data_IF_315163759275
#
_entry.id   IF_315163759275
#
_cell.length_a   1.000
_cell.length_b   1.000
_cell.length_c   1.000
_cell.angle_alpha   90.00
_cell.angle_beta   90.00
_cell.angle_gamma   90.00
#
_symmetry.space_group_name_H-M   'P 1'
#
loop_
_entity.id
_entity.type
_entity.pdbx_description
1 polymer ?
#
# COMPACT_ATOMS: atom_id res chain seq x y z
N UNK A 1 21.50 4.50 -4.84
CA UNK A 1 21.12 3.38 -3.82
C UNK A 1 19.44 3.41 -3.93
N UNK A 2 19.02 1.73 -4.43
CA UNK A 2 17.61 1.80 -4.55
C UNK A 2 17.20 1.15 -2.99
N UNK A 3 17.51 0.96 -1.86
CA UNK A 3 17.50 0.44 -0.14
C UNK A 3 17.46 1.02 0.27
N UNK A 4 16.67 1.96 0.53
CA UNK A 4 16.52 2.99 1.73
C UNK A 4 16.44 2.10 3.40
N UNK A 5 17.22 2.14 4.24
CA UNK A 5 16.87 1.57 5.39
C UNK A 5 15.79 2.26 5.98
N UNK A 6 14.34 2.22 5.99
CA UNK A 6 14.07 3.18 7.09
C UNK A 6 13.06 2.29 8.28
N UNK A 7 13.55 2.46 9.07
CA UNK A 7 12.88 1.49 10.50
C UNK A 7 11.44 2.41 10.49
N UNK A 8 10.69 1.75 11.03
CA UNK A 8 9.39 2.01 10.70
C UNK A 8 8.28 0.98 11.33
N UNK A 9 8.08 1.20 12.22
CA UNK A 9 7.21 0.54 13.42
C UNK A 9 6.27 1.60 14.07
N UNK A 10 4.79 0.91 13.92
CA UNK A 10 3.49 1.62 14.36
C UNK A 10 2.34 1.86 13.44
N UNK A 11 1.61 2.88 13.82
CA UNK A 11 0.73 3.52 12.61
C UNK A 11 0.71 4.48 12.03
N UNK A 12 0.88 4.43 10.71
CA UNK A 12 0.93 4.96 10.15
C UNK A 12 -0.25 5.57 8.83
N UNK A 13 -0.76 6.43 8.36
CA UNK A 13 -1.31 6.78 7.47
C UNK A 13 -0.99 6.39 6.06
N UNK A 14 -1.98 5.93 5.46
CA UNK A 14 -2.24 5.34 4.09
C UNK A 14 -2.57 6.49 2.94
N UNK A 15 -1.96 6.89 2.47
CA UNK A 15 -2.60 8.16 1.34
C UNK A 15 -2.98 7.41 -0.29
N UNK A 16 -3.80 7.45 -0.51
CA UNK A 16 -4.37 6.64 -1.60
C UNK A 16 -3.77 8.16 -3.02
N UNK A 17 -3.03 7.47 -4.21
CA UNK A 17 -2.98 8.07 -5.08
C UNK A 17 -3.51 7.73 -6.44
N UNK A 18 -3.98 6.91 -6.52
CA UNK A 18 -4.77 6.34 -7.86
C UNK A 18 -5.75 5.04 -7.37
N UNK A 19 -6.56 4.95 -8.14
CA UNK A 19 -7.87 3.69 -7.36
C UNK A 19 -7.38 2.18 -7.97
N UNK A 20 -7.53 1.77 -6.93
CA UNK A 20 -7.55 0.42 -6.95
C UNK A 20 -8.57 -0.73 -6.72
N UNK A 21 -9.17 -1.91 -6.99
CA UNK A 21 -10.02 -2.43 -6.03
C UNK A 21 -9.52 -3.26 -5.11
N UNK A 22 -8.41 -2.90 -4.28
CA UNK A 22 -8.26 -3.59 -3.24
C UNK A 22 -8.42 -2.55 -2.11
N UNK A 23 -8.53 -1.31 -2.60
CA UNK A 23 -9.07 -0.20 -1.85
C UNK A 23 -10.16 0.28 -1.69
N UNK A 24 -11.83 -0.62 -2.25
CA UNK A 24 -12.63 -0.65 -2.08
C UNK A 24 -13.18 -0.22 -0.78
N UNK A 25 -14.42 0.80 -0.51
CA UNK A 25 -14.67 0.86 1.31
C UNK A 25 -13.52 1.37 2.23
N UNK A 26 -12.37 1.77 1.17
CA UNK A 26 -11.56 2.00 2.80
C UNK A 26 -10.93 3.80 2.25
N UNK A 27 -12.00 4.28 3.27
CA UNK A 27 -11.51 5.81 2.89
C UNK A 27 -9.79 6.28 2.82
N UNK A 28 -10.11 8.17 2.14
CA UNK A 28 -8.96 8.27 2.32
C UNK A 28 -8.15 8.13 3.67
N UNK A 29 -6.81 8.67 3.43
CA UNK A 29 -6.14 8.46 4.36
C UNK A 29 -6.52 8.02 6.15
N UNK A 30 -6.64 6.62 5.66
CA UNK A 30 -7.01 5.75 7.15
C UNK A 30 -5.24 5.11 7.19
N UNK A 31 -5.33 4.89 8.70
CA UNK A 31 -3.88 4.36 9.66
C UNK A 31 -3.86 2.95 9.24
N UNK A 32 -2.63 2.50 8.99
CA UNK A 32 -1.98 1.19 8.95
C UNK A 32 -0.78 0.55 9.87
N UNK A 33 -0.67 -0.44 10.32
CA UNK A 33 0.28 -0.56 11.01
C UNK A 33 1.81 -1.39 10.31
N UNK A 34 2.60 -0.67 10.50
CA UNK A 34 3.93 -0.76 10.06
C UNK A 34 4.97 -1.43 10.60
N UNK A 35 5.40 -2.05 9.87
CA UNK A 35 6.99 -2.88 11.19
C UNK A 35 7.66 -3.35 9.75
N UNK A 36 8.28 -2.85 9.02
CA UNK A 36 9.43 -2.67 8.11
C UNK A 36 10.79 -1.72 8.42
N UNK A 37 11.98 -1.93 7.09
CA UNK A 37 13.25 -1.77 7.65
C UNK A 37 13.43 -0.86 6.52
N UNK A 38 13.01 -1.31 5.06
CA UNK A 38 12.85 -1.55 3.61
C UNK A 38 11.85 -0.70 3.56
N UNK A 39 12.22 0.35 2.27
CA UNK A 39 11.08 0.82 1.62
C UNK A 39 11.05 0.24 0.06
N UNK A 40 10.46 0.53 -0.88
CA UNK A 40 10.06 0.19 -1.94
C UNK A 40 10.65 1.54 -2.81
N UNK A 41 11.87 1.17 -3.28
CA UNK A 41 12.70 2.53 -4.13
C UNK A 41 12.58 2.37 -5.48
N UNK A 42 12.87 2.84 -6.34
CA UNK A 42 12.43 2.89 -7.92
C UNK A 42 11.64 2.19 -8.31
N UNK A 43 10.68 2.44 -7.78
CA UNK A 43 8.89 1.90 -8.59
C UNK A 43 8.75 2.63 -9.69
N UNK A 44 7.85 2.14 -10.65
CA UNK A 44 7.22 3.28 -11.64
C UNK A 44 6.43 3.99 -11.14
N UNK A 45 6.02 4.93 -11.23
CA UNK A 45 5.29 5.90 -10.84
C UNK A 45 3.63 5.56 -10.95
N UNK A 46 3.33 5.09 -12.38
CA UNK A 46 2.35 4.10 -12.32
C UNK A 46 1.44 2.64 -11.57
N UNK A 47 2.56 2.62 -10.96
CA UNK A 47 2.58 1.22 -9.80
C UNK A 47 2.50 1.64 -8.40
N UNK A 48 2.48 2.93 -7.98
CA UNK A 48 2.07 3.36 -7.04
C UNK A 48 0.69 3.59 -6.57
N UNK A 49 0.22 2.91 -5.82
CA UNK A 49 -1.19 2.56 -5.52
C UNK A 49 -1.25 3.97 -4.29
N UNK A 50 -0.43 3.63 -3.56
CA UNK A 50 -0.58 4.66 -1.66
C UNK A 50 0.58 5.21 -1.61
N UNK A 51 0.81 5.72 -0.97
CA UNK A 51 2.33 6.36 -0.40
C UNK A 51 1.57 6.53 1.29
N UNK A 52 3.04 6.55 1.96
CA UNK A 52 2.77 7.15 3.55
C UNK A 52 4.45 7.97 3.76
N UNK A 53 4.24 8.53 4.85
CA UNK A 53 5.51 9.50 5.04
C UNK A 53 5.99 8.73 6.39
N UNK A 54 7.59 8.50 6.22
CA UNK A 54 8.12 8.28 7.29
C UNK A 54 9.78 8.43 7.57
N UNK A 55 10.18 10.20 7.68
CA UNK A 55 11.15 10.81 7.59
C UNK A 55 10.91 11.22 5.58
N UNK A 56 10.75 10.62 5.13
CA UNK A 56 10.31 10.65 3.53
C UNK A 56 9.24 9.84 2.86
N UNK A 57 8.83 10.18 1.79
CA UNK A 57 7.42 9.66 1.69
C UNK A 57 7.88 8.65 0.68
N UNK A 58 7.33 7.56 0.60
CA UNK A 58 7.55 5.78 0.25
C UNK A 58 6.22 5.95 -0.12
N UNK A 59 6.49 4.47 -1.08
CA UNK A 59 5.36 3.89 -1.72
C UNK A 59 4.84 2.49 -0.38
N UNK A 60 3.70 2.74 -0.25
CA UNK A 60 3.16 1.72 1.05
C UNK A 60 2.48 0.77 0.31
N UNK A 61 1.42 1.16 -1.19
CA UNK A 61 0.77 0.28 -2.04
C UNK A 61 1.81 0.23 -2.95
N UNK A 62 1.72 -0.72 -3.72
CA UNK A 62 2.42 -0.76 -5.17
C UNK A 62 1.43 -2.07 -5.86
N UNK A 63 0.88 -1.53 -7.07
CA UNK A 63 -0.05 -2.76 -7.67
C UNK A 63 0.60 -2.63 -9.31
N UNK A 64 0.69 -3.84 -10.40
CA UNK A 64 1.02 -3.83 -11.42
C UNK A 64 0.45 -5.37 -12.21
N UNK A 65 -0.61 -5.16 -12.77
CA UNK A 65 -1.48 -6.27 -13.39
C UNK A 65 -2.06 -7.12 -12.13
N UNK A 66 -1.70 -8.12 -12.44
CA UNK A 66 -2.51 -9.18 -10.81
C UNK A 66 -1.45 -9.17 -9.61
N UNK A 67 0.14 -8.06 -10.01
CA UNK A 67 0.69 -8.25 -8.49
C UNK A 67 -0.31 -6.98 -7.43
N UNK A 68 -0.17 -7.37 -6.29
CA UNK A 68 -0.09 -6.41 -5.46
C UNK A 68 1.02 -6.22 -3.94
N UNK A 69 1.54 -5.16 -3.87
CA UNK A 69 2.07 -5.70 -2.98
C UNK A 69 2.42 -4.44 -1.77
N UNK A 70 2.34 -4.61 -0.62
CA UNK A 70 2.21 -3.64 0.56
C UNK A 70 3.22 -3.33 1.48
N UNK A 71 3.58 -2.30 2.24
CA UNK A 71 5.15 -1.99 3.53
C UNK A 71 4.23 -2.20 4.52
N UNK A 72 2.83 -2.50 4.83
CA UNK A 72 2.25 -2.63 5.76
C UNK A 72 1.75 -4.02 6.86
N UNK A 73 1.34 -4.25 7.66
CA UNK A 73 1.08 -5.57 7.99
C UNK A 73 -0.50 -5.46 7.81
N UNK A 74 -1.40 -5.92 6.91
CA UNK A 74 -2.68 -5.61 6.71
C UNK A 74 -3.62 -6.80 8.41
N UNK A 75 -3.21 -8.04 8.39
CA UNK A 75 -3.63 -8.33 9.04
C UNK A 75 -3.71 -7.52 10.96
N UNK A 76 -2.84 -6.82 10.63
CA UNK A 76 -2.48 -6.32 12.23
C UNK A 76 -3.02 -4.82 12.48
N UNK A 77 -3.75 -4.69 11.21
CA UNK A 77 -4.30 -2.73 10.96
C UNK A 77 -5.64 -3.04 10.82
N UNK A 78 -6.26 -4.04 12.37
CA UNK A 78 -7.35 -3.83 12.46
C UNK A 78 -8.91 -3.73 11.35
N UNK A 79 -9.79 -3.06 11.45
CA UNK A 79 -10.92 -3.28 10.38
C UNK A 79 -10.40 -3.00 8.70
N UNK A 80 -9.35 -1.72 8.78
CA UNK A 80 -8.78 -1.60 7.55
C UNK A 80 -8.30 -2.67 7.09
N UNK A 81 -7.27 -3.09 7.51
CA UNK A 81 -6.25 -4.05 6.86
C UNK A 81 -7.20 -5.64 6.77
N UNK A 82 -8.47 -6.12 7.60
CA UNK A 82 -9.25 -7.23 7.44
C UNK A 82 -9.93 -6.53 6.29
N UNK A 83 -10.86 -5.57 5.75
CA UNK A 83 -10.78 -5.22 4.62
C UNK A 83 -9.98 -4.97 3.22
N UNK A 84 -9.14 -4.23 3.56
CA UNK A 84 -7.77 -4.93 2.00
C UNK A 84 -7.80 -6.24 2.55
N UNK A 85 -8.09 -7.27 3.23
CA UNK A 85 -7.55 -8.49 2.36
C UNK A 85 -8.84 -9.13 2.04
N UNK A 86 -10.07 -8.98 2.13
CA UNK A 86 -11.31 -9.29 1.97
C UNK A 86 -10.95 -8.45 0.21
N UNK A 87 -11.40 -7.29 0.00
CA UNK A 87 -10.94 -6.95 -1.55
C UNK A 87 -10.17 -7.81 -2.23
N UNK A 88 -8.74 -8.37 -1.35
CA UNK A 88 -7.82 -8.50 -2.30
C UNK A 88 -8.42 -10.31 -2.78
N UNK A 89 -8.62 -10.94 -2.08
CA UNK A 89 -9.45 -12.35 -2.08
C UNK A 89 -10.77 -11.89 -3.31
N UNK A 90 -11.41 -11.12 -2.83
CA UNK A 90 -12.42 -10.85 -4.04
C UNK A 90 -12.13 -9.96 -5.46
N UNK A 91 -10.62 -9.87 -5.46
CA UNK A 91 -10.48 -9.27 -6.49
C UNK A 91 -10.18 -10.33 -8.21
N UNK A 92 -10.46 -9.92 -8.66
CA UNK A 92 -10.54 -10.95 -10.17
C UNK A 92 -9.06 -10.75 -10.75
N UNK A 93 -8.11 -10.09 -10.32
CA UNK A 93 -7.06 -10.04 -10.80
C UNK A 93 -6.48 -8.88 -11.73
N UNK A 94 -7.43 -8.30 -11.95
CA UNK A 94 -7.49 -7.78 -13.81
C UNK A 94 -7.31 -6.24 -12.66
N UNK A 95 -6.13 -5.44 -13.49
CA UNK A 95 -5.97 -3.90 -13.15
C UNK A 95 -5.23 -2.84 -14.13
N UNK A 96 -6.06 -1.96 -14.70
CA UNK A 96 -5.52 -1.94 -15.92
C UNK A 96 -5.14 -0.34 -15.34
N UNK A 97 -3.85 -0.20 -15.33
CA UNK A 97 -3.09 0.78 -14.72
C UNK A 97 -3.22 2.08 -15.76
N UNK A 98 -3.49 2.06 -16.59
CA UNK A 98 -3.25 3.05 -18.16
C UNK A 98 -4.73 3.78 -18.15
N UNK A 99 -5.86 3.09 -16.96
CA UNK A 99 -6.83 3.85 -17.61
C UNK A 99 -7.01 5.54 -16.56
#
# INVERSE_FOLDING_TARGET
DNNIRVPHIGWNTVTEKQQHPIMTGIKHDRDFYFVHSYAFTNVDASWVVATSTHGQEFASIIAHNNYVGVQFHPEKSQSNGLRLIENFCLWSGVWNEDD
#
